data_IF_347151029275
#
_entry.id   IF_347151029275
#
_cell.length_a   1.000
_cell.length_b   1.000
_cell.length_c   1.000
_cell.angle_alpha   90.00
_cell.angle_beta   90.00
_cell.angle_gamma   90.00
#
_symmetry.space_group_name_H-M   'P 1'
#
loop_
_entity.id
_entity.type
_entity.pdbx_description
1 polymer ?
#
# COMPACT_ATOMS: atom_id res chain seq x y z
N UNK A 1 10.59 -2.08 -12.11
CA UNK A 1 9.42 -2.01 -11.68
C UNK A 1 8.44 -2.58 -12.21
N UNK A 2 8.39 -3.91 -12.19
CA UNK A 2 7.76 -4.97 -12.50
C UNK A 2 6.08 -4.89 -12.58
N UNK A 3 5.82 -5.01 -11.61
CA UNK A 3 3.90 -4.54 -11.30
C UNK A 3 3.72 -3.50 -11.65
N UNK A 4 4.58 -2.08 -12.18
CA UNK A 4 3.59 -1.11 -12.65
C UNK A 4 3.41 -1.45 -14.36
N UNK A 5 3.86 -2.26 -14.54
CA UNK A 5 3.64 -2.58 -16.32
C UNK A 5 3.01 -3.96 -16.54
N UNK A 6 2.98 -4.77 -14.96
CA UNK A 6 1.74 -5.50 -15.45
C UNK A 6 0.32 -5.32 -14.65
N UNK A 7 0.01 -4.41 -14.06
CA UNK A 7 -1.19 -3.26 -13.81
C UNK A 7 -2.16 -3.16 -14.88
N UNK A 8 -3.14 -3.79 -15.14
CA UNK A 8 -3.96 -2.82 -16.24
C UNK A 8 -4.08 -1.62 -16.35
N UNK A 9 -4.70 -1.19 -17.57
CA UNK A 9 -5.43 0.21 -18.14
C UNK A 9 -6.01 0.74 -17.10
N UNK A 10 -6.59 -0.01 -16.29
CA UNK A 10 -7.68 0.92 -15.48
C UNK A 10 -6.98 1.14 -13.77
N UNK A 11 -6.25 -0.02 -13.45
CA UNK A 11 -5.33 -0.01 -12.17
C UNK A 11 -4.35 1.24 -12.61
N UNK A 12 -3.74 1.21 -13.30
CA UNK A 12 -3.19 2.01 -13.86
C UNK A 12 -3.73 3.53 -13.87
N UNK A 13 -4.60 3.60 -14.57
CA UNK A 13 -5.09 5.05 -14.80
C UNK A 13 -5.93 5.43 -13.40
N UNK A 14 -6.17 4.28 -12.14
CA UNK A 14 -7.13 4.53 -10.65
C UNK A 14 -5.43 4.86 -9.82
N UNK A 15 -4.71 4.44 -9.54
CA UNK A 15 -2.97 5.26 -9.13
C UNK A 15 -3.12 6.64 -9.81
N UNK A 16 -2.97 7.22 -10.95
CA UNK A 16 -2.57 8.39 -11.13
C UNK A 16 -1.48 8.64 -11.54
N UNK A 17 -1.12 9.82 -11.63
CA UNK A 17 0.28 10.08 -11.62
C UNK A 17 1.64 10.07 -10.84
N UNK A 18 2.74 9.34 -11.04
CA UNK A 18 3.74 9.10 -10.21
C UNK A 18 4.07 10.47 -9.39
N UNK A 19 3.68 10.72 -8.51
CA UNK A 19 3.88 12.08 -7.41
C UNK A 19 5.71 12.59 -7.18
N UNK A 20 6.57 11.56 -7.23
CA UNK A 20 7.82 11.35 -6.85
C UNK A 20 8.90 10.37 -7.88
N UNK A 21 10.10 10.44 -7.70
CA UNK A 21 10.51 9.40 -7.86
C UNK A 21 10.94 7.94 -7.55
N UNK A 22 10.77 6.76 -7.69
CA UNK A 22 11.11 5.80 -6.63
C UNK A 22 12.24 5.48 -5.86
N UNK A 23 12.35 5.50 -4.31
CA UNK A 23 12.88 5.21 -3.42
C UNK A 23 13.25 4.02 -3.04
N UNK A 24 14.65 3.52 -3.25
CA UNK A 24 15.21 2.33 -2.61
C UNK A 24 15.04 2.40 -1.25
N UNK A 25 14.59 1.88 -0.29
CA UNK A 25 15.05 1.66 1.05
C UNK A 25 16.79 0.97 1.38
N UNK A 26 17.19 0.85 2.86
CA UNK A 26 18.83 0.46 2.93
C UNK A 26 19.00 -1.01 3.07
N UNK A 27 17.28 -1.41 3.18
CA UNK A 27 17.25 -2.67 3.43
C UNK A 27 16.90 -3.43 2.38
N UNK A 28 17.13 -2.88 0.89
CA UNK A 28 16.48 -3.19 -0.49
C UNK A 28 14.90 -3.23 -1.04
N UNK A 29 13.99 -2.86 -0.12
CA UNK A 29 13.03 -2.26 -0.79
C UNK A 29 12.75 -1.16 -1.27
N UNK A 30 11.44 -1.25 -2.32
CA UNK A 30 11.92 0.18 -3.33
C UNK A 30 10.27 0.65 -3.22
N UNK A 31 9.91 1.97 -2.92
CA UNK A 31 8.39 2.10 -3.04
C UNK A 31 8.07 3.14 -4.42
N UNK A 32 7.28 3.35 -4.74
CA UNK A 32 7.10 4.93 -5.52
C UNK A 32 5.73 4.83 -5.27
N UNK A 33 5.73 6.02 -4.91
CA UNK A 33 3.96 7.44 -4.68
C UNK A 33 3.22 7.47 -5.82
N UNK A 34 2.03 7.51 -6.08
CA UNK A 34 0.92 8.23 -6.87
C UNK A 34 0.28 8.52 -6.02
N UNK A 35 -0.87 9.19 -6.83
CA UNK A 35 -2.04 10.09 -6.15
C UNK A 35 -2.65 9.18 -5.61
N UNK A 36 -3.33 8.42 -5.63
CA UNK A 36 -4.19 7.76 -5.27
C UNK A 36 -3.95 6.24 -4.77
N UNK A 37 -1.91 6.11 -4.83
CA UNK A 37 -1.57 4.81 -3.99
C UNK A 37 -0.07 4.78 -4.20
N UNK A 38 0.69 3.40 -3.59
CA UNK A 38 2.08 3.27 -3.92
C UNK A 38 1.55 1.94 -4.01
N UNK A 39 2.97 1.54 -5.04
CA UNK A 39 3.32 -0.29 -5.37
C UNK A 39 4.71 0.08 -4.60
N UNK A 40 4.94 -0.94 -4.09
CA UNK A 40 6.05 -1.11 -3.07
C UNK A 40 6.22 -2.78 -3.47
N UNK A 41 7.77 -2.65 -3.49
CA UNK A 41 8.77 -4.09 -3.78
C UNK A 41 9.29 -4.48 -2.73
N UNK A 42 9.69 -5.81 -2.79
CA UNK A 42 10.17 -6.25 -1.46
C UNK A 42 10.77 -7.52 -1.93
N UNK A 43 11.15 -8.17 -0.85
CA UNK A 43 12.24 -9.77 -1.29
C UNK A 43 11.04 -10.76 -1.69
N UNK A 44 9.62 -10.06 -1.10
CA UNK A 44 8.90 -11.36 -1.44
C UNK A 44 7.71 -11.45 -2.27
N UNK A 45 7.84 -10.20 -2.94
CA UNK A 45 6.97 -9.24 -3.64
C UNK A 45 6.65 -8.22 -4.46
N UNK A 46 5.98 -7.88 -5.11
CA UNK A 46 5.19 -6.06 -5.50
C UNK A 46 3.96 -6.38 -4.93
N UNK A 47 3.51 -5.04 -3.93
CA UNK A 47 2.37 -4.65 -4.05
C UNK A 47 1.70 -3.38 -4.24
N UNK A 48 0.37 -3.28 -3.69
CA UNK A 48 -0.44 -1.96 -4.21
C UNK A 48 -0.94 -1.58 -2.97
N UNK A 49 -0.80 -0.19 -2.51
CA UNK A 49 -1.77 -0.18 -1.06
C UNK A 49 -2.06 1.47 -1.68
N UNK A 50 -3.64 1.15 -1.26
CA UNK A 50 -4.79 2.63 -2.05
C UNK A 50 -4.98 3.10 -1.10
N UNK A 51 -5.09 4.22 -1.87
CA UNK A 51 -5.92 5.36 -0.77
C UNK A 51 -5.79 5.84 0.67
N UNK A 52 -6.85 5.78 1.80
CA UNK A 52 -6.90 5.91 2.86
C UNK A 52 -6.09 4.63 4.17
N UNK A 53 -5.93 4.18 3.57
CA UNK A 53 -4.51 2.61 4.00
C UNK A 53 -3.25 2.87 3.90
N UNK A 54 -2.94 3.92 2.13
CA UNK A 54 -2.09 3.90 2.18
C UNK A 54 -1.04 5.43 2.93
N UNK A 55 -2.67 6.33 3.44
CA UNK A 55 -2.37 7.33 4.17
C UNK A 55 -2.37 6.98 5.17
N UNK A 56 -2.87 6.14 6.27
CA UNK A 56 -2.69 5.81 6.99
C UNK A 56 -1.51 4.97 7.63
N UNK A 57 -1.04 4.28 6.54
CA UNK A 57 0.20 3.80 6.78
C UNK A 57 1.72 4.66 6.60
N UNK A 58 1.33 5.64 5.91
CA UNK A 58 2.19 6.10 5.39
C UNK A 58 2.41 7.87 6.56
N UNK A 59 1.46 7.66 7.67
CA UNK A 59 1.23 8.64 8.64
C UNK A 59 2.18 7.73 9.83
N UNK A 60 1.94 6.50 10.05
CA UNK A 60 2.86 5.46 10.70
C UNK A 60 4.74 5.41 10.12
N UNK A 61 4.64 6.14 9.49
CA UNK A 61 6.51 5.79 8.90
C UNK A 61 6.23 4.91 7.42
N UNK A 62 5.11 4.47 6.89
CA UNK A 62 5.41 3.76 5.53
C UNK A 62 6.29 2.57 6.02
N UNK A 63 6.79 2.17 5.30
CA UNK A 63 7.81 0.79 4.91
C UNK A 63 8.91 0.95 5.52
N UNK A 64 9.29 1.65 6.42
CA UNK A 64 10.52 2.41 7.67
C UNK A 64 9.95 2.58 9.15
N UNK A 65 8.17 1.91 8.57
CA UNK A 65 7.49 2.35 10.38
C UNK A 65 7.37 1.68 10.88
N UNK A 66 6.27 1.50 11.89
CA UNK A 66 5.82 0.55 12.65
C UNK A 66 5.21 -0.57 11.97
N UNK A 67 4.44 -0.27 11.09
CA UNK A 67 4.13 -1.34 10.00
C UNK A 67 4.72 -2.66 9.51
N UNK A 68 6.02 -2.35 8.87
CA UNK A 68 6.53 -2.49 7.49
C UNK A 68 6.05 -2.49 6.33
N UNK A 69 6.05 -3.44 5.72
CA UNK A 69 6.36 -3.51 4.43
C UNK A 69 4.88 -4.34 4.17
N UNK A 70 4.26 -4.16 3.08
CA UNK A 70 2.78 -4.89 2.43
C UNK A 70 2.88 -6.50 2.38
N UNK A 71 2.39 -7.25 2.29
CA UNK A 71 2.51 -8.65 2.36
C UNK A 71 1.28 -9.03 1.47
N UNK A 72 0.45 -8.34 1.02
CA UNK A 72 -0.74 -8.43 0.37
C UNK A 72 -0.64 -7.71 -0.12
N UNK A 73 -1.58 -7.31 -1.46
CA UNK A 73 -2.79 -6.23 -1.88
C UNK A 73 -3.37 -5.91 -1.59
N UNK A 74 -4.45 -5.11 -1.65
CA UNK A 74 -5.91 -4.58 -1.16
C UNK A 74 -6.98 -5.80 -1.17
N UNK A 75 -7.43 -6.26 -0.03
CA UNK A 75 -8.46 -7.64 0.04
C UNK A 75 -9.75 -6.69 0.65
N UNK A 76 -10.91 -7.90 0.44
CA UNK A 76 -12.12 -7.19 0.92
C UNK A 76 -12.31 -8.45 1.97
N UNK A 77 -12.09 -8.21 3.41
CA UNK A 77 -12.08 -8.90 4.17
C UNK A 77 -14.06 -9.44 4.52
N UNK A 78 -13.97 -10.00 5.52
CA UNK A 78 -15.51 -10.96 5.21
C UNK A 78 -16.99 -9.85 6.21
N UNK A 79 -16.60 -8.85 6.52
CA UNK A 79 -16.94 -7.56 6.74
C UNK A 79 -17.54 -6.87 5.91
N UNK A 80 -16.90 -7.05 4.40
CA UNK A 80 -16.85 -6.09 3.45
C UNK A 80 -15.94 -4.71 3.47
N UNK A 81 -14.96 -4.88 4.12
CA UNK A 81 -13.94 -3.45 4.47
C UNK A 81 -13.07 -4.11 3.80
N UNK A 82 -12.35 -2.88 3.00
CA UNK A 82 -10.82 -2.97 2.37
C UNK A 82 -9.64 -3.47 3.44
N UNK A 83 -8.86 -4.03 3.40
CA UNK A 83 -7.80 -4.27 4.03
C UNK A 83 -6.46 -4.64 3.33
N UNK A 84 -5.59 -4.27 3.50
CA UNK A 84 -4.16 -5.00 3.09
C UNK A 84 -3.46 -5.31 4.43
N UNK A 85 -3.00 -6.27 4.28
CA UNK A 85 -2.08 -7.04 5.70
C UNK A 85 -0.61 -6.52 5.22
N UNK A 86 0.29 -6.09 6.66
CA UNK A 86 1.89 -5.44 6.62
C UNK A 86 2.08 -6.64 7.61
N UNK A 87 3.51 -6.26 7.24
CA UNK A 87 4.62 -7.57 8.40
C UNK A 87 4.57 -7.51 9.69
N UNK A 88 3.93 -6.56 10.77
CA UNK A 88 3.33 -6.42 11.98
C UNK A 88 1.86 -5.95 12.35
N UNK A 89 1.02 -5.96 11.33
CA UNK A 89 -0.22 -5.53 11.28
C UNK A 89 -1.01 -5.81 10.16
N UNK A 90 -2.39 -4.95 10.27
CA UNK A 90 -3.31 -5.08 9.35
C UNK A 90 -3.75 -3.63 9.30
N UNK A 91 -4.05 -3.02 8.57
CA UNK A 91 -5.00 -1.56 7.75
C UNK A 91 -5.94 -2.00 7.25
N UNK A 92 -7.36 -1.35 7.94
CA UNK A 92 -8.47 -1.83 7.47
C UNK A 92 -9.44 -0.37 7.11
N UNK A 93 -10.01 -0.32 5.47
CA UNK A 93 -11.00 0.44 5.71
C UNK A 93 -12.08 0.59 5.24
N UNK A 94 -13.58 1.19 5.12
CA UNK A 94 -14.94 0.99 5.14
C UNK A 94 -15.20 1.91 3.98
N UNK A 95 -16.48 1.97 3.00
CA UNK A 95 -17.05 2.61 2.29
C UNK A 95 -17.53 3.94 3.20
N UNK A 96 -16.88 5.51 3.42
CA UNK A 96 -17.66 6.06 4.09
C UNK A 96 -16.77 6.30 5.36
N UNK A 97 -15.70 5.74 5.60
CA UNK A 97 -14.55 6.32 6.63
C UNK A 97 -13.85 7.41 6.64
N UNK A 98 -13.70 8.00 7.15
CA UNK A 98 -12.64 9.52 6.62
C UNK A 98 -11.38 9.19 7.20
N UNK A 99 -11.41 7.78 8.05
CA UNK A 99 -9.78 7.42 8.13
C UNK A 99 -9.64 5.75 8.14
N UNK A 100 -8.31 5.02 7.80
CA UNK A 100 -8.54 3.49 7.94
C UNK A 100 -7.94 3.20 9.56
N UNK A 101 -8.26 2.09 9.96
CA UNK A 101 -8.20 1.76 11.24
C UNK A 101 -7.02 0.60 11.24
N UNK A 102 -6.10 0.95 11.99
CA UNK A 102 -4.89 -0.31 12.30
C UNK A 102 -5.16 -1.08 13.21
N UNK A 103 -5.01 -2.21 12.85
CA UNK A 103 -5.02 -3.70 13.63
C UNK A 103 -3.41 -4.29 14.03
N UNK A 104 -2.40 -3.83 15.14
CA UNK A 104 -1.22 -4.23 15.28
C UNK A 104 -1.36 -5.94 15.85
N UNK A 105 -0.21 -6.74 14.87
CA UNK A 105 -0.09 -7.90 15.65
C UNK A 105 0.69 -8.12 16.54
#
# INVERSE_FOLDING_TARGET
MEKYNALDDEARTALGAPTDAAVTNPDGGIFQQFDDGVIVATETGTYVVWGLIRDKWNELGGSQGELGYPTSDETTNAQGQKQTTFEHGTVTWAEGDEEATVVEN
#
